data_IF_700338891463
#
_entry.id   IF_700338891463
#
_cell.length_a   1.000
_cell.length_b   1.000
_cell.length_c   1.000
_cell.angle_alpha   90.00
_cell.angle_beta   90.00
_cell.angle_gamma   90.00
#
_symmetry.space_group_name_H-M   'P 1'
#
loop_
_entity.id
_entity.type
_entity.pdbx_description
1 polymer ?
#
# COMPACT_ATOMS: atom_id res chain seq x y z
N UNK A 1 -21.62 -26.27 -1.43
CA UNK A 1 -21.80 -25.24 -2.11
C UNK A 1 -22.78 -24.48 -1.36
N UNK A 2 -24.03 -25.12 -0.44
CA UNK A 2 -24.50 -23.87 0.78
C UNK A 2 -23.75 -23.60 1.32
N UNK A 3 -22.54 -24.66 2.27
CA UNK A 3 -22.09 -24.42 3.12
C UNK A 3 -20.74 -23.19 3.23
N UNK A 4 -20.36 -23.31 1.91
CA UNK A 4 -19.70 -21.98 1.38
C UNK A 4 -20.38 -20.64 1.43
N UNK A 5 -21.02 -20.47 0.95
CA UNK A 5 -21.62 -19.26 0.98
C UNK A 5 -22.28 -18.87 2.48
N UNK A 6 -23.09 -19.93 3.16
CA UNK A 6 -23.17 -19.11 4.55
C UNK A 6 -22.08 -18.86 5.27
N UNK A 7 -20.63 -19.57 4.83
CA UNK A 7 -19.70 -19.17 5.34
C UNK A 7 -19.08 -17.93 5.00
N UNK A 8 -19.08 -17.54 3.80
CA UNK A 8 -19.07 -16.12 3.37
C UNK A 8 -20.06 -14.91 3.64
N UNK A 9 -21.08 -15.67 3.67
CA UNK A 9 -21.83 -14.54 4.63
C UNK A 9 -21.90 -14.44 6.05
N UNK A 10 -21.22 -15.27 6.87
CA UNK A 10 -21.04 -15.20 8.22
C UNK A 10 -19.93 -14.22 8.73
N UNK A 11 -18.84 -14.67 7.49
CA UNK A 11 -17.51 -13.77 7.85
C UNK A 11 -17.75 -12.64 7.48
N UNK A 12 -17.97 -12.80 5.92
CA UNK A 12 -18.79 -11.03 5.87
C UNK A 12 -19.28 -10.12 7.11
N UNK A 13 -20.67 -10.99 7.69
CA UNK A 13 -20.86 -10.63 8.81
C UNK A 13 -20.45 -9.91 9.62
N UNK A 14 -19.38 -10.30 10.46
CA UNK A 14 -18.75 -10.31 11.29
C UNK A 14 -17.36 -9.46 11.12
N UNK A 15 -17.05 -8.84 9.62
CA UNK A 15 -16.03 -8.27 9.17
C UNK A 15 -16.59 -6.92 8.86
N UNK A 16 -17.68 -7.43 8.22
CA UNK A 16 -18.63 -5.77 7.57
C UNK A 16 -19.25 -4.89 8.55
N UNK A 17 -19.07 -4.98 9.84
CA UNK A 17 -19.49 -4.84 11.46
C UNK A 17 -18.68 -3.32 11.54
N UNK A 18 -17.52 -2.60 10.76
CA UNK A 18 -17.00 -0.90 10.96
C UNK A 18 -17.43 -0.64 9.85
N UNK A 19 -17.47 0.53 9.60
CA UNK A 19 -18.00 1.20 8.28
C UNK A 19 -16.23 1.40 8.02
N UNK A 20 -15.50 1.31 6.86
CA UNK A 20 -14.37 1.72 6.44
C UNK A 20 -13.61 0.26 5.44
N UNK A 21 -14.63 0.48 4.16
CA UNK A 21 -13.67 -0.52 3.53
C UNK A 21 -12.58 -0.57 2.87
N UNK A 22 -12.07 0.82 2.43
CA UNK A 22 -10.29 1.19 1.80
C UNK A 22 -9.73 1.48 2.63
N UNK A 23 -9.36 0.70 3.64
CA UNK A 23 -8.59 0.61 4.70
C UNK A 23 -7.98 -0.41 5.32
N UNK A 24 -6.74 -1.20 4.99
CA UNK A 24 -6.33 -2.29 6.31
C UNK A 24 -5.91 -3.49 6.00
N UNK A 25 -4.81 -3.48 6.42
CA UNK A 25 -4.40 -4.92 6.66
C UNK A 25 -5.10 -5.82 7.95
N UNK A 26 -5.88 -5.22 8.07
CA UNK A 26 -6.58 -5.73 9.76
C UNK A 26 -7.67 -6.31 8.88
N UNK A 27 -8.24 -5.82 7.68
CA UNK A 27 -9.44 -7.06 7.42
C UNK A 27 -8.89 -8.15 6.65
N UNK A 28 -7.91 -8.49 6.16
CA UNK A 28 -6.93 -9.69 5.36
C UNK A 28 -6.46 -10.36 6.67
N UNK A 29 -6.37 -9.84 7.96
CA UNK A 29 -5.98 -10.70 9.09
C UNK A 29 -6.65 -11.49 9.85
N UNK A 30 -7.96 -10.34 9.67
CA UNK A 30 -9.44 -10.90 10.64
C UNK A 30 -9.74 -12.01 9.60
N UNK A 31 -9.68 -12.06 8.10
CA UNK A 31 -10.11 -12.90 7.29
C UNK A 31 -9.26 -14.19 6.96
N UNK A 32 -7.86 -14.03 8.02
CA UNK A 32 -7.21 -14.93 7.32
C UNK A 32 -7.14 -16.37 8.33
N UNK A 33 -7.33 -15.53 9.95
CA UNK A 33 -7.28 -16.55 10.97
C UNK A 33 -8.47 -17.40 11.09
N UNK A 34 -10.06 -16.51 10.22
CA UNK A 34 -11.00 -17.19 10.30
C UNK A 34 -10.94 -18.42 9.81
N UNK A 35 -9.74 -18.29 8.76
CA UNK A 35 -9.64 -19.10 7.04
C UNK A 35 -9.11 -20.77 8.03
N UNK A 36 -7.69 -19.89 8.80
CA UNK A 36 -7.02 -21.08 9.26
C UNK A 36 -8.07 -21.83 10.26
N UNK A 37 -8.32 -21.15 11.35
CA UNK A 37 -9.39 -21.57 11.83
C UNK A 37 -10.35 -22.60 11.55
N UNK A 38 -10.91 -22.28 10.51
CA UNK A 38 -12.10 -23.40 9.93
C UNK A 38 -11.02 -24.40 9.29
N UNK A 39 -10.08 -24.29 8.43
CA UNK A 39 -8.98 -25.26 8.13
C UNK A 39 -8.67 -26.20 8.94
N UNK A 40 -7.97 -25.76 10.26
CA UNK A 40 -8.15 -26.47 11.35
C UNK A 40 -9.35 -27.49 11.64
N UNK A 41 -10.42 -27.28 11.65
CA UNK A 41 -11.68 -27.43 11.84
C UNK A 41 -12.36 -28.51 11.14
N UNK A 42 -11.51 -28.19 10.04
CA UNK A 42 -11.92 -29.28 9.06
C UNK A 42 -10.75 -30.45 8.70
N UNK A 43 -9.64 -30.22 9.50
CA UNK A 43 -8.17 -30.81 9.43
C UNK A 43 -8.11 -31.15 7.89
N UNK A 44 -7.91 -29.79 7.27
CA UNK A 44 -7.64 -29.36 5.77
C UNK A 44 -6.36 -28.16 6.13
N UNK A 45 -5.36 -28.94 5.03
CA UNK A 45 -3.78 -27.42 5.48
C UNK A 45 -4.66 -26.50 4.58
N UNK A 46 -3.82 -25.10 5.27
CA UNK A 46 -4.06 -23.93 5.28
C UNK A 46 -2.44 -23.25 4.49
N UNK A 47 -2.53 -22.90 3.15
CA UNK A 47 -3.48 -22.12 2.21
C UNK A 47 -4.32 -23.73 1.41
N UNK A 48 -5.69 -23.02 1.06
CA UNK A 48 -6.67 -24.25 0.11
C UNK A 48 -7.06 -23.29 -0.51
N UNK A 49 -7.97 -24.11 -1.84
CA UNK A 49 -8.81 -23.35 -2.49
C UNK A 49 -10.10 -22.73 -2.36
N UNK A 50 -10.44 -23.18 -0.97
CA UNK A 50 -11.61 -22.88 -0.38
C UNK A 50 -11.05 -21.13 0.13
N UNK A 51 -9.74 -21.44 0.82
CA UNK A 51 -9.79 -20.08 1.23
C UNK A 51 -9.25 -19.01 -0.12
N UNK A 52 -8.84 -19.38 -1.41
CA UNK A 52 -8.73 -19.02 -2.13
C UNK A 52 -9.71 -18.02 -3.07
N UNK A 53 -10.56 -18.99 -2.85
CA UNK A 53 -12.11 -18.41 -3.41
C UNK A 53 -12.84 -17.38 -2.38
N UNK A 54 -12.35 -17.60 -1.20
CA UNK A 54 -13.02 -16.99 -0.21
C UNK A 54 -12.40 -15.24 -0.38
N UNK A 55 -10.98 -15.18 -0.68
CA UNK A 55 -10.52 -13.90 -0.85
C UNK A 55 -10.90 -13.20 -1.74
N UNK A 56 -10.83 -13.99 -2.77
CA UNK A 56 -11.41 -13.22 -4.41
C UNK A 56 -13.02 -12.92 -4.27
N UNK A 57 -13.85 -13.74 -3.54
CA UNK A 57 -15.15 -13.02 -3.49
C UNK A 57 -15.15 -12.20 -2.74
N UNK A 58 -14.36 -11.61 -1.34
CA UNK A 58 -14.54 -10.75 -0.55
C UNK A 58 -13.74 -9.90 -1.37
N UNK A 59 -12.78 -9.57 -2.21
CA UNK A 59 -12.25 -9.08 -3.10
C UNK A 59 -13.66 -7.72 -3.66
N UNK A 60 -13.95 -8.84 -4.67
CA UNK A 60 -14.67 -8.55 -5.35
C UNK A 60 -15.89 -7.92 -4.68
N UNK A 61 -16.78 -8.38 -3.85
CA UNK A 61 -17.82 -8.08 -2.96
C UNK A 61 -17.64 -6.32 -2.25
N UNK A 62 -16.65 -6.51 -1.56
CA UNK A 62 -16.08 -5.17 -0.56
C UNK A 62 -15.24 -4.16 -1.31
N UNK A 63 -14.23 -4.60 -2.05
CA UNK A 63 -13.29 -3.84 -2.43
C UNK A 63 -13.21 -3.58 -3.94
N UNK A 64 -14.52 -3.21 -4.90
CA UNK A 64 -14.64 -3.69 -6.04
C UNK A 64 -14.73 -1.70 -6.35
N UNK A 65 -15.14 -1.06 -4.85
CA UNK A 65 -14.87 0.53 -5.53
C UNK A 65 -13.93 1.39 -4.64
N UNK A 66 -12.57 0.33 -4.47
CA UNK A 66 -11.64 1.18 -3.31
C UNK A 66 -10.74 1.29 -4.13
N UNK A 67 -10.46 2.33 -4.98
CA UNK A 67 -9.02 2.91 -5.39
C UNK A 67 -8.09 2.43 -4.66
N UNK A 68 -7.38 1.60 -5.46
CA UNK A 68 -5.52 1.16 -4.78
C UNK A 68 -4.97 2.88 -3.93
N UNK A 69 -5.26 2.91 -2.51
CA UNK A 69 -4.44 4.42 -1.77
C UNK A 69 -2.98 4.09 -2.57
N UNK A 70 -2.62 4.85 -2.56
CA UNK A 70 -1.40 5.64 -3.43
C UNK A 70 -0.19 4.91 -2.45
N UNK A 71 0.15 3.70 -2.06
CA UNK A 71 0.92 3.36 -1.08
C UNK A 71 2.55 2.93 -1.51
N UNK A 72 2.74 3.14 -2.59
CA UNK A 72 3.61 3.30 -3.36
C UNK A 72 4.26 3.38 -4.51
N UNK A 73 3.39 4.62 -5.09
CA UNK A 73 3.54 5.32 -6.35
C UNK A 73 4.25 5.76 -6.92
N UNK A 74 5.23 5.49 -7.87
CA UNK A 74 6.31 6.40 -7.91
C UNK A 74 6.57 7.42 -8.53
N UNK A 75 6.62 8.97 -8.45
CA UNK A 75 6.17 10.26 -8.53
C UNK A 75 6.20 10.13 -10.58
N UNK A 76 5.27 11.14 -10.78
CA UNK A 76 5.33 10.93 -12.42
C UNK A 76 6.61 11.81 -12.71
N UNK A 77 6.95 10.69 -14.30
CA UNK A 77 7.90 10.96 -14.81
C UNK A 77 8.58 12.72 -14.54
N UNK A 78 7.63 13.06 -14.51
CA UNK A 78 8.09 15.02 -14.99
C UNK A 78 8.42 15.42 -13.99
N UNK A 79 8.05 15.11 -13.01
CA UNK A 79 8.30 15.51 -11.18
C UNK A 79 9.55 14.73 -10.79
N UNK A 80 9.76 13.66 -10.80
CA UNK A 80 10.97 13.02 -10.82
C UNK A 80 12.17 13.42 -11.61
N UNK A 81 12.12 14.01 -12.73
CA UNK A 81 13.09 14.73 -13.59
C UNK A 81 13.52 15.94 -12.94
N UNK A 82 12.50 16.23 -12.09
CA UNK A 82 12.44 17.67 -11.82
C UNK A 82 12.92 17.75 -10.83
N UNK A 83 12.79 16.41 -9.95
CA UNK A 83 13.64 16.66 -8.63
C UNK A 83 15.10 16.24 -8.93
N UNK A 84 15.78 15.59 -9.61
CA UNK A 84 16.73 14.83 -10.39
C UNK A 84 17.78 16.22 -10.71
N UNK A 85 17.25 16.94 -12.00
CA UNK A 85 17.79 18.20 -12.36
C UNK A 85 17.96 19.30 -11.33
N UNK A 86 17.00 19.75 -10.53
CA UNK A 86 17.33 21.00 -9.22
C UNK A 86 18.55 20.58 -8.12
N UNK A 87 18.98 19.53 -7.62
CA UNK A 87 20.53 19.53 -7.21
C UNK A 87 21.44 19.65 -8.01
N UNK A 88 21.39 18.98 -9.45
CA UNK A 88 22.34 18.98 -10.24
C UNK A 88 22.25 20.81 -11.09
N UNK A 89 21.60 21.64 -10.88
CA UNK A 89 21.92 23.02 -10.91
C UNK A 89 22.22 23.73 -10.00
N UNK A 90 21.58 23.39 -8.80
CA UNK A 90 21.40 24.28 -7.79
C UNK A 90 22.98 24.21 -7.02
N UNK A 91 23.39 23.12 -7.05
CA UNK A 91 25.19 22.36 -6.27
C UNK A 91 25.78 23.89 -6.95
N UNK A 92 26.40 23.13 -7.82
CA UNK A 92 27.60 23.89 -8.60
C UNK A 92 27.04 25.85 -9.07
N UNK A 93 25.92 26.12 -8.89
CA UNK A 93 25.60 27.72 -8.86
C UNK A 93 25.68 28.05 -7.01
N UNK A 94 24.95 27.44 -6.21
CA UNK A 94 25.72 27.90 -4.73
C UNK A 94 26.89 27.71 -4.79
N UNK A 95 27.67 26.71 -5.16
CA UNK A 95 29.48 26.76 -5.34
C UNK A 95 30.01 27.93 -5.89
N UNK A 96 29.67 27.96 -6.68
CA UNK A 96 30.24 29.12 -7.74
C UNK A 96 30.28 30.76 -7.03
N UNK A 97 28.62 31.08 -6.50
CA UNK A 97 28.59 31.79 -5.27
C UNK A 97 28.86 31.97 -4.29
N UNK A 98 29.20 30.87 -3.93
CA UNK A 98 30.08 31.00 -2.86
C UNK A 98 31.65 31.54 -2.95
N UNK A 99 32.26 30.52 -3.93
CA UNK A 99 33.72 30.98 -4.89
C UNK A 99 33.81 32.45 -4.49
N UNK A 100 32.82 32.83 -5.90
CA UNK A 100 32.61 33.76 -5.30
C UNK A 100 33.06 35.19 -4.82
N UNK A 101 31.42 35.29 -3.62
CA UNK A 101 31.32 36.12 -2.40
C UNK A 101 33.25 35.80 -1.96
N UNK A 102 33.78 34.63 -1.49
CA UNK A 102 34.88 34.30 -0.67
C UNK A 102 35.87 35.01 -1.45
N UNK A 103 36.53 34.76 -2.72
CA UNK A 103 37.15 36.01 -3.36
C UNK A 103 37.05 37.54 -3.23
N UNK A 104 36.02 37.77 -3.29
CA UNK A 104 35.60 39.53 -2.99
C UNK A 104 35.70 39.60 -1.87
N UNK A 105 35.67 39.20 -0.73
CA UNK A 105 35.45 39.08 0.55
C UNK A 105 37.63 39.29 1.17
N UNK A 106 38.71 38.99 -0.31
CA UNK A 106 39.95 38.82 0.74
C UNK A 106 40.11 40.27 0.09
N UNK A 107 40.52 41.10 0.95
CA UNK A 107 41.22 42.09 0.92
C UNK A 107 42.45 42.22 -0.20
N UNK A 108 42.45 42.66 -1.73
CA UNK A 108 43.75 42.98 -1.94
C UNK A 108 44.73 43.68 -0.90
N UNK A 109 45.52 42.79 -0.75
CA UNK A 109 46.82 43.24 -0.01
C UNK A 109 47.89 42.85 -0.83
#
# INVERSE_FOLDING_TARGET
MSDFVYFISKVGGYVLGREGCCGGSRFYSDLQECLEGYADHLLVGYPNDLAHDAILNAHIKFFTNCAMSEEFIDPPENVLLALIFTPICIIPFLVTLVVYKSNTSKPQT
#
